data_IF_147126955081
#
_entry.id   IF_147126955081
#
_cell.length_a   1.000
_cell.length_b   1.000
_cell.length_c   1.000
_cell.angle_alpha   90.00
_cell.angle_beta   90.00
_cell.angle_gamma   90.00
#
_symmetry.space_group_name_H-M   'P 1'
#
loop_
_entity.id
_entity.type
_entity.pdbx_description
1 polymer ?
#
# COMPACT_ATOMS: atom_id res chain seq x y z
N UNK A 1 21.71 8.33 13.44
CA UNK A 1 20.97 7.15 12.61
C UNK A 1 21.32 5.86 12.87
N UNK A 2 23.04 5.29 12.91
CA UNK A 2 23.27 4.29 13.44
C UNK A 2 23.09 4.06 15.25
N UNK A 3 22.67 4.39 16.08
CA UNK A 3 22.19 3.81 17.35
C UNK A 3 21.14 3.27 17.78
N UNK A 4 19.96 3.96 16.70
CA UNK A 4 18.82 3.44 17.02
C UNK A 4 18.49 2.19 16.69
N UNK A 5 19.36 2.14 15.47
CA UNK A 5 19.81 0.75 14.60
C UNK A 5 19.99 -0.29 14.84
N UNK A 6 20.82 0.08 16.08
CA UNK A 6 21.60 -0.93 17.35
C UNK A 6 20.83 -1.43 18.19
N UNK A 7 19.67 -0.49 18.90
CA UNK A 7 18.79 -1.27 19.71
C UNK A 7 17.38 -1.61 18.97
N UNK A 8 17.23 -1.61 17.75
CA UNK A 8 15.97 -2.22 17.41
C UNK A 8 16.13 -3.45 16.52
N UNK A 9 17.40 -4.33 17.06
CA UNK A 9 18.05 -5.81 16.36
C UNK A 9 18.16 -6.32 17.84
N UNK A 10 18.19 -5.74 19.00
CA UNK A 10 18.61 -6.74 19.89
C UNK A 10 17.28 -6.84 21.26
N UNK A 11 15.84 -6.67 20.43
CA UNK A 11 15.07 -6.75 21.46
C UNK A 11 14.16 -7.97 21.97
N UNK A 12 14.73 -9.17 22.72
CA UNK A 12 13.94 -9.86 22.86
C UNK A 12 13.54 -9.86 24.61
N UNK A 13 13.84 -8.27 24.77
CA UNK A 13 13.17 -7.75 26.35
C UNK A 13 12.26 -6.91 26.43
N UNK A 14 11.36 -7.01 27.32
CA UNK A 14 10.59 -5.89 27.45
C UNK A 14 10.86 -4.12 28.10
N UNK A 15 11.67 -4.41 28.67
CA UNK A 15 11.80 -3.10 29.31
C UNK A 15 12.63 -2.26 28.23
N UNK A 16 13.27 -2.56 27.50
CA UNK A 16 13.71 -1.53 26.75
C UNK A 16 12.54 -0.89 25.55
N UNK A 17 11.14 -1.55 25.84
CA UNK A 17 10.27 -0.57 25.08
C UNK A 17 9.90 0.59 25.35
N UNK A 18 9.98 1.06 26.97
CA UNK A 18 10.17 2.22 27.38
C UNK A 18 10.86 3.64 26.71
N UNK A 19 12.27 2.98 26.52
CA UNK A 19 13.25 4.28 26.24
C UNK A 19 13.29 4.25 24.35
N UNK A 20 12.65 3.17 23.64
CA UNK A 20 12.24 3.05 22.41
C UNK A 20 11.16 4.71 22.11
N UNK A 21 10.37 4.10 22.34
CA UNK A 21 8.85 5.35 22.81
C UNK A 21 9.62 6.89 22.69
N UNK A 22 10.24 7.03 23.98
CA UNK A 22 11.08 8.43 23.99
C UNK A 22 11.60 8.95 22.85
N UNK A 23 12.36 7.86 21.78
CA UNK A 23 13.11 8.80 20.67
C UNK A 23 11.99 8.61 19.75
N UNK A 24 11.10 8.24 19.17
CA UNK A 24 10.21 8.27 18.00
C UNK A 24 9.32 9.50 18.34
N UNK A 25 9.29 10.19 19.07
CA UNK A 25 8.75 11.77 19.26
C UNK A 25 9.69 12.90 19.17
N UNK A 26 10.71 12.51 18.20
CA UNK A 26 12.12 13.27 18.10
C UNK A 26 12.49 13.37 16.58
N UNK A 27 11.37 12.59 15.93
CA UNK A 27 11.30 12.46 14.58
C UNK A 27 10.56 13.46 13.67
N UNK A 28 11.37 14.16 12.66
CA UNK A 28 10.33 15.28 11.67
C UNK A 28 9.03 14.66 11.51
N UNK A 29 8.05 14.81 11.93
CA UNK A 29 6.71 15.12 11.98
C UNK A 29 6.24 14.97 10.32
N UNK A 30 6.68 15.22 9.24
CA UNK A 30 6.10 15.23 7.84
C UNK A 30 6.55 14.19 6.81
N UNK A 31 7.24 13.05 7.21
CA UNK A 31 7.26 11.98 6.91
C UNK A 31 6.99 10.51 7.07
N UNK A 32 6.14 10.85 8.85
CA UNK A 32 5.58 9.54 9.08
C UNK A 32 4.20 9.72 9.09
N UNK A 33 3.34 8.86 8.99
CA UNK A 33 2.16 8.46 8.89
C UNK A 33 1.62 8.84 10.52
N UNK A 34 0.31 8.43 10.86
CA UNK A 34 0.24 8.88 12.33
C UNK A 34 0.61 8.29 13.24
N UNK A 35 0.34 8.39 14.48
CA UNK A 35 1.19 8.24 15.60
C UNK A 35 1.06 6.77 16.00
N UNK A 36 1.72 5.95 16.39
CA UNK A 36 1.49 4.30 16.27
C UNK A 36 1.06 4.10 17.62
N UNK A 37 0.94 4.61 18.89
CA UNK A 37 0.12 4.64 19.71
C UNK A 37 -1.08 4.15 19.62
N UNK A 38 -1.80 4.96 18.75
CA UNK A 38 -3.21 5.17 19.30
C UNK A 38 -4.08 4.06 17.50
N UNK A 39 -3.31 3.15 17.34
CA UNK A 39 -3.68 2.54 16.43
C UNK A 39 -3.56 0.73 16.32
N UNK A 40 -3.08 0.02 17.11
CA UNK A 40 -3.33 -1.46 17.26
C UNK A 40 -3.29 -2.05 18.21
N UNK A 41 -4.39 -2.76 17.56
CA UNK A 41 -4.86 -3.89 18.84
C UNK A 41 -4.30 -5.05 19.59
N UNK A 42 -3.29 -5.35 18.94
CA UNK A 42 -2.17 -6.25 19.30
C UNK A 42 -0.97 -5.65 18.89
N UNK A 43 0.32 -6.16 20.54
CA UNK A 43 1.36 -5.24 20.61
C UNK A 43 2.75 -5.78 19.45
N UNK A 44 2.45 -6.87 19.09
CA UNK A 44 3.16 -7.75 17.66
C UNK A 44 2.85 -7.23 16.73
N UNK A 45 1.88 -6.36 16.24
CA UNK A 45 1.49 -5.58 15.13
C UNK A 45 2.42 -3.57 15.25
N UNK A 46 2.41 -3.86 15.97
CA UNK A 46 2.94 -2.74 16.20
C UNK A 46 4.05 -2.54 16.19
N UNK A 47 5.03 -3.34 17.22
CA UNK A 47 6.44 -3.35 16.78
C UNK A 47 6.46 -4.37 15.10
N UNK A 48 5.91 -4.80 14.80
CA UNK A 48 5.94 -5.07 13.31
C UNK A 48 5.74 -3.75 11.94
N UNK A 49 5.02 -2.76 12.96
CA UNK A 49 4.74 -1.39 11.89
C UNK A 49 5.83 -1.30 12.05
N UNK A 50 6.75 -0.59 13.14
CA UNK A 50 7.37 0.21 13.54
C UNK A 50 8.96 -0.50 12.64
N UNK A 51 9.57 -1.74 12.65
CA UNK A 51 9.65 -2.45 11.84
C UNK A 51 9.71 -2.60 10.28
N UNK A 52 8.94 -1.95 9.64
CA UNK A 52 8.50 -2.21 8.22
C UNK A 52 8.42 -0.26 7.65
N UNK A 53 8.45 0.37 9.10
CA UNK A 53 8.20 2.02 8.80
C UNK A 53 9.78 2.03 8.35
N UNK A 54 10.69 1.48 9.66
CA UNK A 54 11.89 1.95 9.59
C UNK A 54 12.84 1.25 8.96
N UNK A 55 12.15 0.24 7.68
CA UNK A 55 12.75 -0.92 6.58
C UNK A 55 13.90 -1.67 7.64
N UNK A 56 13.55 -2.21 8.81
CA UNK A 56 14.57 -2.93 10.04
C UNK A 56 13.80 -4.49 10.40
N UNK A 57 12.50 -5.09 9.44
CA UNK A 57 12.12 -5.83 9.52
C UNK A 57 12.90 -7.44 8.71
N UNK A 58 13.13 -8.24 9.14
CA UNK A 58 14.17 -8.78 9.47
C UNK A 58 14.58 -10.31 8.40
N UNK A 59 14.24 -9.45 7.00
CA UNK A 59 14.57 -10.37 5.55
C UNK A 59 15.94 -10.41 5.60
N UNK A 60 15.87 -11.77 4.51
CA UNK A 60 17.20 -12.07 4.48
C UNK A 60 18.33 -11.04 4.18
N UNK A 61 17.52 -10.11 2.65
CA UNK A 61 18.66 -8.88 2.55
C UNK A 61 18.80 -8.00 3.59
N UNK A 62 17.97 -8.15 4.68
CA UNK A 62 18.39 -6.81 5.56
C UNK A 62 18.64 -7.57 7.13
N UNK A 63 19.37 -8.90 6.96
CA UNK A 63 20.44 -9.53 7.33
C UNK A 63 21.87 -9.62 6.96
N UNK A 64 21.67 -9.30 5.85
CA UNK A 64 22.94 -9.11 5.23
C UNK A 64 23.19 -7.75 4.72
N UNK A 65 23.25 -6.90 5.57
CA UNK A 65 22.89 -5.17 4.96
C UNK A 65 24.28 -5.36 5.11
N UNK A 66 25.23 -4.54 4.32
CA UNK A 66 26.44 -3.92 4.76
C UNK A 66 27.76 -5.12 4.46
N UNK A 67 26.95 -6.20 4.14
CA UNK A 67 27.51 -7.53 4.45
C UNK A 67 27.53 -8.18 2.75
N UNK A 68 28.52 -9.66 2.08
CA UNK A 68 28.74 -10.03 1.03
C UNK A 68 28.39 -11.30 1.70
N UNK A 69 27.03 -12.43 1.33
CA UNK A 69 27.15 -13.45 1.67
C UNK A 69 27.99 -14.37 0.28
N UNK A 70 28.96 -15.42 1.10
CA UNK A 70 29.33 -16.24 0.21
C UNK A 70 28.51 -17.19 -0.67
N UNK A 71 27.32 -17.54 -0.44
CA UNK A 71 26.25 -17.94 -1.39
C UNK A 71 25.56 -17.02 -1.39
N UNK A 72 25.82 -16.68 -2.97
CA UNK A 72 24.30 -15.80 -3.52
C UNK A 72 22.99 -16.03 -2.88
N UNK A 73 22.37 -17.52 -2.85
CA UNK A 73 21.07 -17.79 -2.35
C UNK A 73 20.84 -17.68 -1.20
N UNK A 74 21.85 -17.45 -0.19
CA UNK A 74 21.25 -16.87 1.11
C UNK A 74 20.52 -15.73 0.85
N UNK A 75 20.44 -14.48 -0.70
CA UNK A 75 19.69 -13.76 -0.13
C UNK A 75 18.35 -13.75 -1.13
N UNK A 76 17.79 -15.13 -1.61
CA UNK A 76 16.92 -15.41 -2.25
C UNK A 76 15.86 -15.32 -1.15
N UNK A 77 14.39 -15.34 -1.99
CA UNK A 77 13.22 -15.52 -1.13
C UNK A 77 13.30 -16.98 -0.30
N UNK A 78 13.11 -16.82 0.80
CA UNK A 78 13.09 -18.05 1.76
C UNK A 78 11.97 -19.45 1.07
N UNK A 79 11.08 -18.43 0.51
CA UNK A 79 10.07 -19.39 -0.14
C UNK A 79 10.25 -19.66 -1.48
N UNK A 80 10.01 -18.41 -2.54
CA UNK A 80 9.81 -18.93 -4.09
C UNK A 80 11.46 -18.24 -4.53
N UNK A 81 12.41 -18.05 -4.32
CA UNK A 81 13.36 -17.57 -4.31
C UNK A 81 13.98 -18.30 -5.29
N UNK A 82 14.28 -19.46 -4.96
CA UNK A 82 15.03 -21.11 -6.28
C UNK A 82 14.36 -20.71 -7.19
N UNK A 83 12.85 -20.88 -7.37
CA UNK A 83 11.87 -21.12 -8.27
C UNK A 83 12.38 -19.66 -9.53
N UNK A 84 12.18 -18.54 -8.97
CA UNK A 84 11.79 -17.25 -9.19
C UNK A 84 13.04 -16.11 -9.24
N UNK A 85 14.32 -16.33 -8.85
CA UNK A 85 15.29 -15.75 -8.46
C UNK A 85 15.11 -14.87 -7.70
N UNK A 86 13.91 -14.63 -7.18
CA UNK A 86 13.43 -12.96 -6.06
C UNK A 86 14.64 -13.15 -5.32
N UNK A 87 15.18 -11.64 -4.56
CA UNK A 87 15.54 -11.76 -3.55
C UNK A 87 14.30 -11.33 -2.44
N UNK A 88 14.92 -12.23 -1.30
CA UNK A 88 14.06 -11.51 -0.39
C UNK A 88 14.09 -10.44 0.23
N UNK A 89 13.27 -9.54 -0.03
CA UNK A 89 13.37 -8.04 0.37
C UNK A 89 11.98 -7.67 0.83
N UNK A 90 11.76 -6.70 1.27
CA UNK A 90 10.58 -6.02 2.07
C UNK A 90 9.66 -5.81 0.95
N UNK A 91 10.22 -5.07 -0.10
CA UNK A 91 9.44 -4.77 -1.39
C UNK A 91 9.16 -5.90 -1.93
N UNK A 92 9.44 -7.02 -2.24
CA UNK A 92 9.13 -8.62 -2.67
C UNK A 92 8.12 -9.10 -1.82
N UNK A 93 8.51 -9.62 -0.82
CA UNK A 93 7.72 -9.90 0.41
C UNK A 93 6.34 -9.43 -0.30
N UNK A 94 5.56 -7.84 0.29
CA UNK A 94 4.70 -7.13 0.39
C UNK A 94 4.19 -6.56 -1.17
N UNK A 95 4.34 -6.97 -1.95
CA UNK A 95 3.99 -6.85 -3.29
C UNK A 95 4.10 -8.04 -4.46
N UNK A 96 4.91 -9.15 -4.55
CA UNK A 96 4.94 -9.91 -5.54
C UNK A 96 5.14 -11.49 -5.37
N UNK A 97 5.56 -11.27 -3.85
CA UNK A 97 5.89 -12.86 -3.18
C UNK A 97 4.71 -13.95 -3.81
N UNK A 98 4.44 -14.69 -4.58
CA UNK A 98 3.46 -15.86 -4.54
C UNK A 98 2.85 -16.54 -3.27
N UNK A 99 3.79 -16.58 -2.63
CA UNK A 99 3.28 -17.12 -0.94
C UNK A 99 2.20 -16.10 -0.71
N UNK A 100 2.66 -14.73 -0.29
CA UNK A 100 1.38 -13.94 0.24
C UNK A 100 0.71 -13.09 -0.64
N UNK A 101 0.30 -13.85 -1.89
CA UNK A 101 0.08 -13.07 -2.74
C UNK A 101 -1.60 -13.02 -2.46
N UNK A 102 -2.32 -14.32 -1.98
CA UNK A 102 -3.82 -13.97 -1.25
C UNK A 102 -3.97 -12.75 -0.35
N UNK A 103 -2.70 -12.47 0.37
CA UNK A 103 -2.88 -11.73 1.77
C UNK A 103 -3.06 -10.22 1.25
N UNK A 104 -1.70 -9.95 0.14
CA UNK A 104 -1.35 -8.54 -1.02
C UNK A 104 -3.21 -8.39 -1.51
N UNK A 105 -3.52 -9.33 -2.48
CA UNK A 105 -4.96 -9.21 -2.72
C UNK A 105 -5.90 -8.99 -1.70
N UNK A 106 -6.17 -9.19 -0.93
CA UNK A 106 -7.07 -9.13 0.47
C UNK A 106 -6.27 -7.28 1.05
N UNK A 107 -5.21 -7.21 1.47
CA UNK A 107 -4.89 -5.83 1.89
C UNK A 107 -5.21 -4.32 0.53
N UNK A 108 -5.45 -4.85 -0.55
CA UNK A 108 -5.53 -3.93 -1.72
C UNK A 108 -7.37 -3.50 -1.73
N UNK A 109 -8.01 -5.10 -1.80
CA UNK A 109 -9.87 -5.27 -2.08
C UNK A 109 -9.82 -4.80 -0.72
N UNK A 110 -9.59 -4.85 0.53
CA UNK A 110 -10.09 -3.95 2.00
C UNK A 110 -10.19 -2.27 1.07
N UNK A 111 -8.92 -1.92 0.75
CA UNK A 111 -8.89 -0.35 0.61
C UNK A 111 -10.00 0.29 -0.59
N UNK A 112 -9.85 -0.65 -1.51
CA UNK A 112 -10.76 -0.41 -2.50
C UNK A 112 -12.56 -0.54 -1.71
N UNK A 113 -12.91 -1.52 -1.39
CA UNK A 113 -13.96 -1.46 -0.76
C UNK A 113 -14.18 -0.61 0.24
N UNK A 114 -13.22 0.06 1.06
CA UNK A 114 -13.51 1.48 1.78
C UNK A 114 -14.14 2.99 0.98
N UNK A 115 -12.89 2.63 -0.07
CA UNK A 115 -12.91 3.75 -1.05
C UNK A 115 -14.83 4.29 -1.14
N UNK A 116 -15.10 2.36 -1.83
CA UNK A 116 -16.46 2.37 -2.57
C UNK A 116 -17.48 2.78 -1.73
N UNK A 117 -17.17 2.19 -0.80
CA UNK A 117 -18.32 2.32 0.68
C UNK A 117 -18.08 4.08 1.04
N UNK A 118 -16.76 4.86 1.03
CA UNK A 118 -16.77 6.03 1.20
C UNK A 118 -17.82 7.18 0.08
N UNK A 119 -17.52 6.56 -1.44
CA UNK A 119 -18.35 7.39 -2.15
C UNK A 119 -19.51 7.08 -2.64
N UNK A 120 -20.15 5.92 -1.89
CA UNK A 120 -21.83 5.80 -2.62
C UNK A 120 -22.34 6.66 -1.07
N UNK A 121 -21.61 7.07 -0.12
CA UNK A 121 -21.93 8.18 1.33
C UNK A 121 -22.15 9.34 0.44
N UNK A 122 -21.18 10.09 -0.46
CA UNK A 122 -21.29 10.95 -0.95
C UNK A 122 -21.97 11.27 -1.96
N UNK A 123 -22.71 10.34 -2.38
CA UNK A 123 -24.06 10.10 -3.19
C UNK A 123 -23.63 9.03 -5.00
N UNK A 124 -21.98 9.04 -4.97
CA UNK A 124 -21.94 8.22 -6.08
C UNK A 124 -22.89 6.57 -6.29
N UNK A 125 -23.06 6.43 -7.80
CA UNK A 125 -23.15 5.40 -8.12
C UNK A 125 -21.83 4.59 -8.15
N UNK A 126 -21.58 3.37 -7.30
CA UNK A 126 -20.39 2.67 -7.45
C UNK A 126 -19.96 1.17 -8.43
N UNK A 127 -19.49 1.02 -8.97
CA UNK A 127 -18.69 -0.53 -10.00
C UNK A 127 -17.88 -0.32 -9.20
N UNK A 128 -17.61 -2.28 -9.02
CA UNK A 128 -16.45 -2.80 -8.68
C UNK A 128 -15.94 -3.52 -9.00
N UNK A 129 -14.88 -3.44 -9.67
CA UNK A 129 -13.94 -4.07 -10.64
C UNK A 129 -14.62 -3.99 -12.17
N UNK A 130 -15.01 -3.22 -12.69
CA UNK A 130 -16.31 -3.64 -13.76
C UNK A 130 -15.11 -4.34 -15.14
N UNK A 131 -15.85 -4.89 -15.80
CA UNK A 131 -15.17 -5.56 -17.07
C UNK A 131 -15.62 -4.73 -18.04
N UNK A 132 -14.82 -3.80 -18.78
CA UNK A 132 -14.68 -2.82 -19.66
C UNK A 132 -14.13 -3.69 -20.83
N UNK A 133 -14.80 -3.33 -21.84
CA UNK A 133 -13.91 -3.81 -23.74
C UNK A 133 -13.34 -2.53 -24.05
N UNK A 134 -11.89 -2.82 -24.39
CA UNK A 134 -11.69 -1.41 -25.38
C UNK A 134 -10.89 -2.13 -26.48
N UNK A 135 -11.46 -1.99 -27.67
CA UNK A 135 -11.27 -2.45 -28.81
C UNK A 135 -10.83 -4.31 -28.88
N UNK A 136 -10.12 -4.99 -28.70
CA UNK A 136 -9.73 -6.84 -28.28
C UNK A 136 -9.47 -6.63 -26.69
N UNK A 137 -9.19 -5.68 -25.99
CA UNK A 137 -8.64 -5.99 -25.12
C UNK A 137 -10.09 -5.61 -23.62
N UNK A 138 -10.00 -6.77 -22.27
CA UNK A 138 -10.36 -6.07 -21.41
C UNK A 138 -10.03 -5.67 -20.35
N UNK A 139 -10.31 -4.44 -19.81
CA UNK A 139 -9.41 -4.16 -18.62
C UNK A 139 -10.58 -4.32 -17.81
N UNK A 140 -9.94 -4.35 -16.42
CA UNK A 140 -10.32 -4.01 -15.19
C UNK A 140 -10.35 -3.09 -13.99
N UNK A 141 -10.16 -1.58 -13.84
CA UNK A 141 -10.19 -1.18 -12.73
C UNK A 141 -11.00 -0.80 -11.72
N UNK A 142 -10.20 -0.83 -10.62
CA UNK A 142 -10.70 -1.17 -9.30
C UNK A 142 -12.36 -0.70 -9.36
N UNK A 143 -12.69 0.70 -9.50
CA UNK A 143 -13.86 1.47 -9.60
C UNK A 143 -13.94 2.56 -10.51
N UNK A 144 -15.66 2.50 -10.94
CA UNK A 144 -15.60 3.44 -12.06
C UNK A 144 -17.09 4.32 -10.67
N UNK A 145 -16.77 5.05 -10.71
CA UNK A 145 -17.80 5.75 -10.13
C UNK A 145 -18.79 7.21 -11.03
N UNK A 146 -19.95 6.78 -10.57
CA UNK A 146 -20.87 7.49 -11.63
C UNK A 146 -22.12 8.43 -11.10
N UNK A 147 -21.94 10.03 -11.33
CA UNK A 147 -22.55 10.96 -10.47
C UNK A 147 -23.09 11.96 -11.41
N UNK A 148 -24.65 11.86 -11.60
CA UNK A 148 -24.85 12.64 -12.43
C UNK A 148 -24.43 12.69 -14.22
N UNK A 149 -24.00 13.40 -14.39
CA UNK A 149 -23.87 13.34 -15.89
C UNK A 149 -22.01 13.18 -16.11
N UNK A 150 -21.25 12.27 -14.77
CA UNK A 150 -19.81 12.44 -14.71
C UNK A 150 -19.82 10.80 -14.03
N UNK A 151 -18.62 10.27 -14.65
CA UNK A 151 -17.73 9.08 -14.59
C UNK A 151 -16.51 9.16 -14.28
N UNK A 152 -15.86 8.84 -12.95
CA UNK A 152 -14.87 8.56 -12.97
C UNK A 152 -14.25 6.96 -12.39
N UNK A 153 -13.22 6.61 -13.55
CA UNK A 153 -12.61 5.74 -13.13
C UNK A 153 -11.60 5.84 -12.13
N UNK A 154 -11.32 5.28 -11.08
CA UNK A 154 -10.75 5.50 -9.86
C UNK A 154 -10.14 4.14 -9.81
N UNK A 155 -8.88 4.08 -9.46
CA UNK A 155 -7.95 2.76 -9.54
C UNK A 155 -6.68 2.94 -7.99
N UNK A 156 -6.68 1.73 -7.37
CA UNK A 156 -5.88 1.95 -6.71
C UNK A 156 -4.79 0.71 -6.45
N UNK A 157 -3.95 1.55 -5.60
CA UNK A 157 -2.68 0.86 -5.65
C UNK A 157 -2.03 0.58 -3.94
N UNK A 158 -1.14 0.29 -3.83
CA UNK A 158 -0.48 0.06 -2.49
C UNK A 158 0.81 -0.35 -2.71
N UNK A 159 2.22 0.46 -3.00
CA UNK A 159 3.07 0.19 -3.41
C UNK A 159 3.98 0.37 -2.08
N UNK A 160 5.36 -0.63 -2.18
CA UNK A 160 6.63 -0.30 -0.87
C UNK A 160 7.14 0.99 -1.40
N UNK A 161 7.15 1.92 -0.97
CA UNK A 161 7.88 3.24 -1.03
C UNK A 161 9.42 3.52 -0.83
N UNK A 162 9.82 3.86 -2.31
CA UNK A 162 10.85 4.56 -2.43
C UNK A 162 11.10 5.50 -3.68
N UNK A 163 11.98 6.54 -3.30
CA UNK A 163 11.85 7.80 -4.40
C UNK A 163 10.50 8.04 -4.95
N UNK A 164 10.43 8.40 -5.98
CA UNK A 164 9.12 8.87 -6.53
C UNK A 164 8.71 7.61 -7.00
N UNK A 165 8.72 6.44 -6.52
CA UNK A 165 7.54 5.26 -6.83
C UNK A 165 6.15 5.83 -6.44
N UNK A 166 5.88 6.17 -5.71
CA UNK A 166 4.41 6.64 -5.50
C UNK A 166 3.99 7.39 -7.00
N UNK A 167 4.61 8.52 -6.84
CA UNK A 167 3.88 9.62 -8.33
C UNK A 167 4.08 8.67 -9.54
N UNK A 168 5.18 7.40 -9.86
CA UNK A 168 5.37 7.17 -11.30
C UNK A 168 4.06 6.13 -10.99
N UNK A 169 3.24 5.25 -9.93
CA UNK A 169 2.52 4.64 -10.24
C UNK A 169 1.24 5.47 -10.34
N UNK A 170 1.18 6.35 -9.33
CA UNK A 170 -0.15 7.79 -9.58
C UNK A 170 -0.42 7.75 -11.29
N UNK A 171 0.49 8.19 -12.21
CA UNK A 171 0.60 8.33 -13.71
C UNK A 171 0.47 7.46 -14.32
N UNK A 172 1.34 5.87 -14.07
CA UNK A 172 1.00 4.99 -14.71
C UNK A 172 -0.16 4.65 -14.79
N UNK A 173 -0.85 4.28 -13.74
CA UNK A 173 -2.47 4.09 -13.74
C UNK A 173 -3.66 4.56 -14.47
N UNK A 174 -3.05 6.43 -13.88
CA UNK A 174 -4.10 7.24 -15.41
C UNK A 174 -3.91 6.89 -16.66
N UNK A 175 -2.42 6.67 -17.26
CA UNK A 175 -2.04 6.21 -18.39
C UNK A 175 -2.78 4.54 -18.89
N UNK A 176 -2.70 4.02 -18.14
CA UNK A 176 -3.48 2.63 -18.27
C UNK A 176 -4.85 2.86 -18.73
N UNK A 177 -5.75 3.30 -18.19
CA UNK A 177 -6.74 3.57 -17.66
C UNK A 177 -7.61 4.64 -19.04
N UNK A 178 -6.40 5.58 -19.46
CA UNK A 178 -7.37 6.52 -20.17
C UNK A 178 -7.93 5.95 -21.58
N UNK A 179 -7.70 5.17 -21.76
CA UNK A 179 -8.08 4.08 -23.11
C UNK A 179 -9.59 4.24 -23.03
N UNK A 180 -9.86 4.13 -21.72
CA UNK A 180 -11.54 3.30 -21.31
C UNK A 180 -12.33 4.57 -21.36
N UNK A 181 -11.77 5.76 -21.47
CA UNK A 181 -13.00 7.14 -21.37
C UNK A 181 -14.34 7.27 -22.03
N UNK A 182 -14.10 6.96 -23.37
CA UNK A 182 -15.22 6.91 -24.25
C UNK A 182 -15.83 5.68 -23.89
N UNK A 183 -14.79 4.53 -23.75
CA UNK A 183 -16.45 3.43 -23.43
C UNK A 183 -16.79 3.43 -22.18
N UNK A 184 -16.34 4.16 -21.29
CA UNK A 184 -17.32 4.14 -19.80
C UNK A 184 -18.08 5.24 -20.19
N UNK A 185 -17.81 6.37 -20.77
CA UNK A 185 -19.19 7.67 -20.99
C UNK A 185 -20.66 6.57 -22.35
N UNK A 186 -19.97 5.87 -22.94
CA UNK A 186 -21.12 4.72 -23.42
C UNK A 186 -21.27 3.63 -22.65
N UNK A 187 -20.93 3.55 -21.96
CA UNK A 187 -20.86 1.96 -20.92
C UNK A 187 -21.80 2.84 -19.84
N UNK A 188 -22.28 4.20 -19.54
CA UNK A 188 -22.33 4.70 -18.16
C UNK A 188 -23.28 5.88 -18.83
N UNK A 189 -23.49 5.82 -20.22
CA UNK A 189 -24.72 6.45 -20.66
C UNK A 189 -24.25 8.67 -19.90
N UNK A 190 -23.05 8.47 -19.60
CA UNK A 190 -22.82 10.05 -19.64
C UNK A 190 -21.89 10.77 -20.26
N UNK A 191 -22.14 12.34 -19.69
CA UNK A 191 -20.88 13.20 -21.03
C UNK A 191 -19.50 13.50 -20.82
N UNK A 192 -19.32 12.76 -19.45
CA UNK A 192 -17.80 13.30 -18.62
C UNK A 192 -17.08 11.84 -18.77
N UNK A 193 -16.29 11.79 -18.42
CA UNK A 193 -15.22 10.78 -17.96
C UNK A 193 -13.58 11.26 -17.60
N UNK A 194 -13.39 10.76 -16.05
CA UNK A 194 -12.19 11.21 -15.84
C UNK A 194 -11.20 9.98 -15.48
N UNK A 195 -9.73 9.87 -15.56
CA UNK A 195 -9.15 9.06 -15.06
C UNK A 195 -8.06 8.84 -13.58
N UNK A 196 -8.54 8.69 -12.49
CA UNK A 196 -7.75 9.26 -11.33
C UNK A 196 -7.17 8.02 -10.44
N UNK A 197 -6.39 8.12 -9.98
CA UNK A 197 -6.07 6.98 -9.33
C UNK A 197 -5.73 7.10 -7.53
N UNK A 198 -5.77 6.14 -6.51
CA UNK A 198 -5.29 6.56 -4.87
C UNK A 198 -4.50 5.60 -4.69
N UNK A 199 -3.61 6.45 -4.24
CA UNK A 199 -2.08 4.99 -4.13
C UNK A 199 -1.61 5.52 -2.69
N UNK A 200 -1.36 4.70 -1.66
CA UNK A 200 -1.07 4.18 -0.52
C UNK A 200 -0.13 3.84 -0.30
N UNK A 201 0.84 4.25 0.33
CA UNK A 201 2.27 3.56 0.40
C UNK A 201 2.44 2.41 1.98
N UNK A 202 2.93 1.27 1.34
CA UNK A 202 2.45 -0.46 1.74
C UNK A 202 2.99 0.18 3.62
N UNK A 203 3.95 0.99 3.83
CA UNK A 203 4.56 1.62 5.11
C UNK A 203 3.18 2.79 5.55
N UNK A 204 2.27 3.01 4.88
CA UNK A 204 1.04 4.03 6.06
C UNK A 204 1.57 5.41 4.95
N UNK A 205 2.27 5.92 4.19
CA UNK A 205 2.02 6.95 3.36
C UNK A 205 0.92 7.40 2.44
N UNK A 206 1.07 8.92 2.26
CA UNK A 206 -1.09 9.06 1.91
C UNK A 206 0.19 9.65 0.19
N UNK A 207 0.20 9.29 -0.87
CA UNK A 207 0.71 10.21 -1.93
C UNK A 207 -0.07 11.29 -2.07
N UNK A 208 0.61 12.69 -2.46
CA UNK A 208 0.24 13.93 -2.44
C UNK A 208 -0.77 13.89 -3.53
N UNK A 209 -0.55 13.53 -4.98
CA UNK A 209 -0.73 13.18 -6.24
C UNK A 209 -2.77 12.71 -5.70
N UNK A 210 -2.72 11.99 -5.16
CA UNK A 210 -4.44 11.78 -4.45
C UNK A 210 -5.43 12.76 -4.43
N UNK A 211 -4.69 14.09 -3.74
CA UNK A 211 -5.17 15.19 -4.04
C UNK A 211 -5.99 15.88 -4.92
N UNK A 212 -5.39 15.73 -6.07
CA UNK A 212 -5.58 16.23 -7.17
C UNK A 212 -6.53 15.09 -7.59
N UNK A 213 -6.85 13.70 -7.45
CA UNK A 213 -7.49 12.99 -7.97
C UNK A 213 -8.67 13.10 -7.26
N UNK A 214 -8.86 13.39 -5.87
CA UNK A 214 -10.06 13.83 -5.10
C UNK A 214 -10.90 15.00 -5.57
N UNK A 215 -9.91 16.08 -5.54
CA UNK A 215 -10.47 17.03 -6.18
C UNK A 215 -11.16 16.74 -7.44
N UNK A 216 -10.81 16.60 -8.59
CA UNK A 216 -10.96 16.44 -9.81
C UNK A 216 -12.68 15.16 -9.96
N UNK A 217 -12.62 14.49 -8.66
CA UNK A 217 -13.66 13.52 -8.75
C UNK A 217 -14.86 13.83 -7.99
N UNK A 218 -14.81 15.44 -6.93
CA UNK A 218 -15.76 15.91 -6.08
C UNK A 218 -15.42 14.83 -4.81
N UNK A 219 -14.82 13.96 -4.70
CA UNK A 219 -14.97 12.95 -3.93
C UNK A 219 -14.37 13.29 -2.18
N UNK A 220 -15.47 13.91 -1.49
CA UNK A 220 -14.35 14.29 0.08
C UNK A 220 -14.45 13.24 0.56
N UNK A 221 -12.99 13.28 0.97
CA UNK A 221 -12.13 12.60 2.28
C UNK A 221 -11.70 13.13 3.27
N UNK A 222 -12.45 13.27 4.64
CA UNK A 222 -12.01 13.69 5.41
C UNK A 222 -10.57 13.57 5.84
N UNK A 223 -9.64 13.91 6.59
CA UNK A 223 -8.65 13.33 7.22
C UNK A 223 -8.21 12.64 8.26
N UNK A 224 -9.60 12.19 8.79
CA UNK A 224 -9.88 10.86 9.76
C UNK A 224 -9.73 9.87 8.78
N UNK A 225 -10.36 9.74 7.65
CA UNK A 225 -10.67 8.60 6.64
C UNK A 225 -9.18 8.13 6.02
N UNK A 226 -8.34 9.58 5.39
CA UNK A 226 -6.99 9.47 4.65
C UNK A 226 -6.21 8.86 5.72
N UNK A 227 -6.32 9.22 7.14
CA UNK A 227 -5.18 8.18 7.97
C UNK A 227 -6.27 6.61 7.92
N UNK A 228 -7.30 6.22 8.29
CA UNK A 228 -7.83 5.25 8.19
C UNK A 228 -7.22 4.52 7.24
N UNK A 229 -6.84 4.71 5.70
CA UNK A 229 -6.88 4.34 4.97
C UNK A 229 -5.41 3.82 4.93
N UNK A 230 -4.45 4.65 5.43
CA UNK A 230 -3.11 4.27 5.35
C UNK A 230 -2.70 3.71 6.53
N UNK A 231 -3.49 3.76 7.72
CA UNK A 231 -3.68 2.27 8.55
C UNK A 231 -3.90 1.27 8.18
N UNK A 232 -5.24 0.76 7.65
CA UNK A 232 -5.55 -0.21 7.14
C UNK A 232 -4.08 -1.02 5.71
N UNK A 233 -3.39 0.16 4.98
CA UNK A 233 -2.31 -0.19 4.23
C UNK A 233 -1.55 -1.16 4.80
N UNK A 234 -0.65 -0.36 6.08
CA UNK A 234 -0.22 -1.00 6.98
C UNK A 234 -0.21 -1.91 7.50
N UNK A 235 -1.60 -2.21 8.15
CA UNK A 235 -2.23 -3.26 9.19
C UNK A 235 -2.27 -4.43 8.15
N UNK A 236 -2.77 -4.27 6.77
CA UNK A 236 -2.65 -5.00 5.95
C UNK A 236 -1.01 -5.77 5.62
N UNK A 237 -0.52 -4.96 5.75
CA UNK A 237 1.28 -5.38 5.32
C UNK A 237 1.65 -6.10 6.36
N UNK A 238 1.41 -5.44 7.58
CA UNK A 238 1.97 -6.36 8.97
C UNK A 238 1.40 -7.64 8.68
N UNK A 239 0.24 -7.87 8.61
CA UNK A 239 -0.45 -9.11 8.07
C UNK A 239 0.02 -10.37 6.97
N UNK A 240 0.79 -9.78 5.69
CA UNK A 240 1.36 -10.34 4.98
C UNK A 240 2.65 -10.82 5.55
N UNK A 241 3.61 -9.78 5.80
CA UNK A 241 4.79 -10.48 6.71
C UNK A 241 4.59 -11.39 8.09
N UNK A 242 3.75 -11.35 8.58
CA UNK A 242 3.05 -12.88 9.96
C UNK A 242 2.55 -13.78 8.91
N UNK A 243 1.85 -13.85 7.80
CA UNK A 243 1.36 -15.00 6.74
C UNK A 243 3.20 -15.60 6.38
N UNK A 244 3.93 -14.32 5.78
CA UNK A 244 5.16 -14.72 5.25
C UNK A 244 5.93 -16.02 6.35
N UNK A 245 6.24 -14.97 7.81
CA UNK A 245 7.07 -15.68 8.50
C UNK A 245 6.42 -17.15 9.09
N UNK A 246 5.35 -17.10 8.80
CA UNK A 246 4.34 -18.42 9.79
C UNK A 246 4.40 -19.73 9.19
N UNK A 247 4.86 -19.30 7.74
CA UNK A 247 4.83 -20.49 6.32
C UNK A 247 6.10 -21.08 6.32
N UNK A 248 7.12 -21.19 7.75
CA UNK A 248 8.58 -21.35 7.21
C UNK A 248 8.21 -22.20 8.84
#
# INVERSE_FOLDING_TARGET
MLYIQRILLNTSNISVCRHVLIYISCLPYHRIGPNPATIWYKIRDYITGLKLRFGVIETRSQKWRGRTPQNPDALLCRHCGHLSGHRETAAHISQKCPTTQATIIQRHNKIVNLVGDRAKREGFAVHVEPAIKSGDAVYKPDLVLVKDDTAHILDVAVPWEKGTTMHEKHERKISKYTILTEDVKALFDVQTCTVRAIIIGARSSWCPSNNRSLKACDLHMPKKFKRLLCRVALEGTCKIFQNFFTLT
#
